data_IF_668996484601
#
_entry.id   IF_668996484601
#
_cell.length_a   1.000
_cell.length_b   1.000
_cell.length_c   1.000
_cell.angle_alpha   90.00
_cell.angle_beta   90.00
_cell.angle_gamma   90.00
#
_symmetry.space_group_name_H-M   'P 1'
#
loop_
_entity.id
_entity.type
_entity.pdbx_description
1 polymer ?
#
# COMPACT_ATOMS: atom_id res chain seq x y z
N UNK A 1 -25.39 52.50 -46.12
CA UNK A 1 -24.45 52.04 -45.00
C UNK A 1 -25.42 51.98 -44.32
N UNK A 2 -25.82 50.53 -44.02
CA UNK A 2 -26.64 50.08 -42.81
C UNK A 2 -26.18 49.65 -41.81
N UNK A 3 -26.00 50.30 -40.74
CA UNK A 3 -25.63 50.10 -39.86
C UNK A 3 -26.28 48.90 -38.60
N UNK A 4 -26.09 47.86 -38.86
CA UNK A 4 -26.94 47.12 -38.07
C UNK A 4 -26.08 47.28 -36.51
N UNK A 5 -27.51 47.56 -36.01
CA UNK A 5 -26.98 47.72 -34.46
C UNK A 5 -27.75 46.45 -33.73
N UNK A 6 -26.75 45.52 -33.28
CA UNK A 6 -27.19 44.55 -32.11
C UNK A 6 -27.78 44.53 -31.25
N UNK A 7 -28.98 44.16 -31.17
CA UNK A 7 -29.91 44.16 -29.89
C UNK A 7 -29.23 43.67 -28.87
N UNK A 8 -28.53 44.62 -27.80
CA UNK A 8 -28.40 44.95 -26.38
C UNK A 8 -29.34 44.29 -25.58
N UNK A 9 -29.43 42.64 -25.44
CA UNK A 9 -30.57 42.13 -24.33
C UNK A 9 -29.83 42.59 -22.64
N UNK A 10 -30.41 43.07 -22.25
CA UNK A 10 -30.09 42.79 -20.63
C UNK A 10 -30.67 41.89 -19.73
N UNK A 11 -29.77 40.75 -19.23
CA UNK A 11 -30.06 39.87 -18.41
C UNK A 11 -31.25 40.01 -17.03
N UNK A 12 -32.06 39.04 -17.43
CA UNK A 12 -33.03 38.90 -15.94
C UNK A 12 -32.42 38.83 -15.34
N UNK A 13 -33.27 38.96 -13.99
CA UNK A 13 -32.73 38.73 -12.83
C UNK A 13 -33.06 36.99 -12.32
N UNK A 14 -34.28 36.18 -13.37
CA UNK A 14 -34.15 34.92 -13.21
C UNK A 14 -33.24 34.21 -13.99
N UNK A 15 -32.72 34.91 -14.90
CA UNK A 15 -31.53 34.30 -15.82
C UNK A 15 -30.26 34.27 -15.06
N UNK A 16 -30.33 35.50 -14.11
CA UNK A 16 -29.01 35.52 -13.48
C UNK A 16 -29.23 34.58 -12.30
N UNK A 17 -30.13 34.38 -11.61
CA UNK A 17 -30.28 33.35 -10.17
C UNK A 17 -30.02 31.88 -10.92
N UNK A 18 -30.68 31.18 -12.24
CA UNK A 18 -30.26 30.30 -13.02
C UNK A 18 -28.88 29.75 -12.97
N UNK A 19 -28.23 30.98 -13.65
CA UNK A 19 -26.62 30.93 -13.93
C UNK A 19 -25.87 30.68 -12.92
N UNK A 20 -26.00 31.51 -11.75
CA UNK A 20 -25.57 31.57 -10.62
C UNK A 20 -25.88 30.07 -9.91
N UNK A 21 -26.71 29.38 -9.94
CA UNK A 21 -27.19 27.79 -9.53
C UNK A 21 -26.17 26.75 -10.04
N UNK A 22 -26.52 27.16 -11.22
CA UNK A 22 -25.52 26.29 -12.55
C UNK A 22 -23.95 26.27 -12.18
N UNK A 23 -23.80 27.57 -12.17
CA UNK A 23 -21.86 27.65 -11.38
C UNK A 23 -22.05 27.10 -10.31
N UNK A 24 -22.59 27.14 -9.19
CA UNK A 24 -22.52 26.45 -7.72
C UNK A 24 -22.96 25.05 -7.96
N UNK A 25 -23.53 24.82 -8.54
CA UNK A 25 -23.89 23.24 -8.92
C UNK A 25 -22.38 22.53 -9.44
N UNK A 26 -21.72 23.02 -10.82
CA UNK A 26 -20.55 22.67 -11.20
C UNK A 26 -19.64 23.09 -10.53
N UNK A 27 -19.04 24.03 -10.25
CA UNK A 27 -17.97 24.40 -9.12
C UNK A 27 -17.78 23.47 -8.12
N UNK A 28 -18.58 23.10 -7.38
CA UNK A 28 -19.20 22.36 -6.09
C UNK A 28 -18.39 20.54 -6.74
N UNK A 29 -19.31 20.61 -7.64
CA UNK A 29 -18.94 19.28 -8.45
C UNK A 29 -17.37 18.80 -9.13
N UNK A 30 -16.59 19.80 -9.28
CA UNK A 30 -15.58 19.68 -9.78
C UNK A 30 -14.41 19.94 -8.31
N UNK A 31 -14.90 20.68 -7.37
CA UNK A 31 -14.15 20.23 -6.40
C UNK A 31 -13.96 18.75 -5.58
N UNK A 32 -15.80 18.21 -5.80
CA UNK A 32 -15.45 16.65 -5.69
C UNK A 32 -14.74 16.23 -6.27
N UNK A 33 -14.86 16.14 -7.33
CA UNK A 33 -13.53 15.32 -8.02
C UNK A 33 -12.05 15.67 -7.56
N UNK A 34 -11.65 16.84 -7.61
CA UNK A 34 -10.59 16.99 -7.34
C UNK A 34 -9.88 16.61 -5.98
N UNK A 35 -11.22 16.71 -4.92
CA UNK A 35 -10.29 16.65 -3.68
C UNK A 35 -10.56 14.67 -3.83
N UNK A 36 -10.93 14.18 -4.60
CA UNK A 36 -11.00 12.44 -4.63
C UNK A 36 -9.84 12.19 -5.41
N UNK A 37 -9.46 12.88 -6.63
CA UNK A 37 -7.85 13.15 -6.70
C UNK A 37 -6.74 13.43 -6.41
N UNK A 38 -6.91 13.95 -5.17
CA UNK A 38 -5.58 14.66 -4.80
C UNK A 38 -5.64 13.11 -3.29
N UNK A 39 -6.27 13.06 -3.11
CA UNK A 39 -6.87 11.35 -2.14
C UNK A 39 -5.70 10.31 -2.56
N UNK A 40 -6.10 10.09 -3.69
CA UNK A 40 -5.65 9.17 -4.61
C UNK A 40 -3.96 9.08 -4.90
N UNK A 41 -3.93 10.44 -5.58
CA UNK A 41 -2.07 10.99 -5.65
C UNK A 41 -1.41 10.42 -4.45
N UNK A 42 -1.96 11.00 -3.34
CA UNK A 42 -1.19 11.16 -1.67
C UNK A 42 -1.42 9.66 -1.42
N UNK A 43 -1.93 8.48 -1.94
CA UNK A 43 -1.89 7.17 -1.25
C UNK A 43 -0.61 6.29 -1.99
N UNK A 44 -0.46 7.18 -3.21
CA UNK A 44 0.18 6.05 -4.39
C UNK A 44 1.74 5.63 -3.74
N UNK A 45 2.37 6.50 -2.76
CA UNK A 45 3.70 6.05 -2.37
C UNK A 45 3.46 4.84 -1.23
N UNK A 46 2.30 5.17 -0.62
CA UNK A 46 2.56 3.76 0.37
C UNK A 46 1.78 2.74 -0.19
N UNK A 47 1.44 2.70 -1.69
CA UNK A 47 0.33 1.61 -2.17
C UNK A 47 1.77 0.43 -2.93
N UNK A 48 2.73 1.48 -3.51
CA UNK A 48 4.10 0.85 -4.28
C UNK A 48 4.68 0.13 -2.85
N UNK A 49 4.71 0.81 -2.07
CA UNK A 49 5.81 0.27 -0.57
C UNK A 49 5.11 -1.66 -0.01
N UNK A 50 3.62 -1.11 -0.21
CA UNK A 50 3.00 -2.28 0.02
C UNK A 50 2.99 -3.25 -0.63
N UNK A 51 3.18 -2.83 -2.09
CA UNK A 51 3.28 -4.17 -2.78
C UNK A 51 5.20 -4.83 -3.04
N UNK A 52 6.05 -3.76 -2.58
CA UNK A 52 7.29 -4.27 -2.40
C UNK A 52 7.24 -5.13 -1.48
N UNK A 53 6.88 -4.55 -0.53
CA UNK A 53 6.85 -5.50 0.90
C UNK A 53 6.10 -6.65 0.92
N UNK A 54 5.10 -6.88 0.46
CA UNK A 54 4.40 -8.04 -0.35
C UNK A 54 5.00 -8.98 -0.88
N UNK A 55 5.93 -8.66 -1.88
CA UNK A 55 6.73 -9.49 -2.76
C UNK A 55 8.16 -9.60 -1.77
N UNK A 56 8.97 -8.66 -1.00
CA UNK A 56 9.91 -8.98 -0.57
C UNK A 56 9.53 -10.34 0.76
N UNK A 57 8.63 -10.01 1.29
CA UNK A 57 7.96 -11.50 2.50
C UNK A 57 7.53 -12.73 1.70
N UNK A 58 7.32 -12.54 0.49
CA UNK A 58 7.03 -13.89 -0.22
C UNK A 58 8.41 -14.54 -0.42
N UNK A 59 9.55 -13.34 -1.37
CA UNK A 59 10.84 -14.07 -1.19
C UNK A 59 11.65 -13.99 -0.09
N UNK A 60 11.51 -14.04 1.34
CA UNK A 60 11.61 -14.37 2.38
C UNK A 60 11.26 -16.11 2.79
N UNK A 61 10.02 -16.13 2.30
CA UNK A 61 9.40 -17.14 2.60
C UNK A 61 10.16 -18.50 1.51
N UNK A 62 10.47 -17.97 0.42
CA UNK A 62 11.22 -19.18 -0.45
C UNK A 62 12.55 -19.08 0.00
N UNK A 63 13.14 -17.68 0.48
CA UNK A 63 14.85 -17.95 0.91
C UNK A 63 14.97 -18.97 2.19
N UNK A 64 13.86 -18.72 3.19
CA UNK A 64 13.99 -19.56 4.50
C UNK A 64 13.73 -21.21 3.60
N UNK A 65 12.92 -21.65 2.35
CA UNK A 65 12.87 -22.72 1.88
C UNK A 65 13.89 -23.01 1.32
N UNK A 66 15.01 -22.44 0.49
CA UNK A 66 16.00 -22.63 -0.17
C UNK A 66 17.46 -22.55 0.19
N UNK A 67 17.12 -22.21 1.49
CA UNK A 67 18.62 -22.00 2.53
C UNK A 67 18.44 -23.26 3.14
N UNK A 68 17.60 -24.08 3.18
CA UNK A 68 17.68 -25.39 4.02
C UNK A 68 17.37 -24.70 5.74
N UNK A 69 17.71 -23.72 6.54
CA UNK A 69 17.59 -22.97 7.20
C UNK A 69 16.42 -23.54 8.29
N UNK A 70 15.45 -23.53 7.70
CA UNK A 70 13.95 -24.37 8.03
C UNK A 70 13.93 -25.04 7.48
N UNK A 71 13.64 -26.37 8.38
CA UNK A 71 12.89 -27.15 7.99
C UNK A 71 11.55 -26.83 7.13
N UNK A 72 11.07 -27.86 6.04
CA UNK A 72 9.70 -28.43 5.91
C UNK A 72 8.49 -28.13 6.30
N UNK A 73 8.60 -28.93 7.89
CA UNK A 73 7.98 -28.91 8.24
C UNK A 73 7.63 -27.19 9.03
N UNK A 74 8.75 -26.56 8.98
CA UNK A 74 8.14 -25.83 10.19
C UNK A 74 7.95 -24.54 8.98
N UNK A 75 8.35 -24.46 7.80
CA UNK A 75 7.54 -23.43 7.04
C UNK A 75 6.00 -22.96 6.51
N UNK A 76 4.86 -22.93 8.29
CA UNK A 76 3.82 -23.44 8.44
C UNK A 76 3.38 -22.25 9.57
N UNK A 77 2.22 -21.11 9.91
CA UNK A 77 1.87 -20.59 10.63
C UNK A 77 2.19 -21.29 12.33
N UNK A 78 2.42 -20.77 13.28
CA UNK A 78 2.79 -21.11 14.58
C UNK A 78 1.31 -22.17 15.26
N UNK A 79 0.33 -21.62 14.65
CA UNK A 79 -0.57 -22.43 15.14
C UNK A 79 -0.92 -23.85 14.43
N UNK A 80 0.23 -24.12 13.43
CA UNK A 80 0.02 -25.27 12.29
C UNK A 80 1.79 -25.92 12.90
N UNK A 81 2.09 -25.70 13.99
CA UNK A 81 3.34 -25.88 14.28
C UNK A 81 4.75 -25.25 13.49
N UNK A 82 4.67 -24.52 12.58
CA UNK A 82 5.85 -23.73 12.05
C UNK A 82 6.54 -22.22 13.11
N UNK A 83 7.04 -21.42 12.24
CA UNK A 83 8.17 -20.26 12.69
C UNK A 83 6.88 -18.81 12.27
N UNK A 84 5.82 -19.06 11.18
CA UNK A 84 5.78 -17.63 10.88
C UNK A 84 4.31 -17.50 11.79
N UNK A 85 4.19 -16.11 12.83
CA UNK A 85 3.51 -15.79 13.68
C UNK A 85 2.04 -15.60 12.89
N UNK A 86 0.87 -15.60 13.71
CA UNK A 86 0.08 -15.82 13.32
C UNK A 86 -0.99 -14.13 12.78
N UNK A 87 -1.79 -13.60 12.08
CA UNK A 87 -2.32 -12.79 12.02
C UNK A 87 -1.53 -11.36 11.26
N UNK A 88 -2.15 -10.69 11.78
CA UNK A 88 -1.01 -9.03 11.16
C UNK A 88 -0.05 -8.62 12.25
N UNK A 89 1.14 -8.69 11.98
CA UNK A 89 2.38 -7.94 13.01
C UNK A 89 2.68 -6.99 11.87
N UNK A 90 3.28 -6.09 12.71
CA UNK A 90 3.80 -4.41 12.45
C UNK A 90 5.00 -5.32 11.38
N UNK A 91 5.73 -4.44 10.40
CA UNK A 91 6.62 -4.69 9.80
C UNK A 91 7.58 -4.42 10.00
N UNK A 92 8.62 -5.65 11.00
CA UNK A 92 9.73 -5.53 11.73
C UNK A 92 10.72 -5.82 10.45
N UNK A 93 12.21 -5.90 10.78
CA UNK A 93 13.48 -6.27 9.93
C UNK A 93 13.08 -7.60 10.87
N UNK A 94 13.60 -8.81 9.69
CA UNK A 94 14.12 -9.81 10.11
C UNK A 94 14.83 -10.09 11.28
N UNK A 95 15.11 -11.59 11.85
CA UNK A 95 15.21 -11.07 13.26
C UNK A 95 17.11 -12.50 13.23
N UNK A 96 17.82 -13.15 13.64
CA UNK A 96 18.65 -13.55 13.33
C UNK A 96 18.56 -15.06 12.21
N UNK A 97 17.21 -15.06 12.19
CA UNK A 97 16.87 -16.35 11.46
C UNK A 97 17.45 -16.04 9.89
N UNK A 98 16.75 -14.80 9.96
CA UNK A 98 16.64 -14.33 8.62
C UNK A 98 15.47 -14.59 7.51
N UNK A 99 14.47 -14.78 8.29
CA UNK A 99 12.87 -14.87 7.73
C UNK A 99 12.05 -13.60 8.76
N UNK A 100 11.48 -13.09 8.10
CA UNK A 100 10.33 -11.80 8.41
C UNK A 100 8.91 -12.80 8.94
N UNK A 101 8.35 -11.92 10.14
CA UNK A 101 7.34 -12.69 10.04
C UNK A 101 6.98 -13.25 11.21
N UNK A 102 8.07 -13.75 11.98
CA UNK A 102 8.84 -14.71 13.07
C UNK A 102 8.89 -14.23 14.22
N UNK A 103 9.29 -14.92 15.17
CA UNK A 103 9.30 -14.53 16.79
C UNK A 103 10.31 -13.95 17.06
N UNK A 104 11.57 -13.99 16.33
CA UNK A 104 12.75 -13.07 16.58
C UNK A 104 13.37 -11.93 15.69
N UNK A 105 12.27 -11.75 15.36
CA UNK A 105 12.06 -10.19 14.23
C UNK A 105 11.82 -9.04 15.11
N UNK A 106 13.05 -8.17 14.49
CA UNK A 106 13.97 -6.78 15.16
C UNK A 106 12.86 -5.64 15.70
N UNK A 107 13.70 -4.83 15.15
CA UNK A 107 12.86 -3.27 15.17
C UNK A 107 11.49 -3.03 14.49
N UNK A 108 10.23 -2.13 13.80
CA UNK A 108 10.07 -1.97 13.38
C UNK A 108 11.12 -1.37 11.76
N UNK A 109 10.96 -1.68 10.78
CA UNK A 109 11.43 -1.43 9.44
C UNK A 109 11.34 0.52 9.09
N UNK A 110 11.97 0.39 8.43
CA UNK A 110 12.40 2.07 8.15
C UNK A 110 12.95 2.27 6.60
N UNK A 111 12.32 3.29 6.25
CA UNK A 111 13.11 3.26 4.79
C UNK A 111 13.92 4.68 4.94
N UNK A 112 15.03 4.93 4.18
CA UNK A 112 15.54 6.34 3.72
C UNK A 112 15.16 7.07 2.60
N UNK A 113 14.35 8.10 2.36
CA UNK A 113 13.35 8.72 1.07
C UNK A 113 14.16 9.66 1.00
N UNK A 114 14.59 10.03 -0.18
CA UNK A 114 15.49 11.25 -0.48
C UNK A 114 14.97 12.44 0.00
N UNK A 115 16.16 13.50 0.13
CA UNK A 115 15.41 14.95 0.60
C UNK A 115 15.00 15.61 -0.75
N UNK A 116 15.16 17.08 -0.50
CA UNK A 116 14.67 18.29 -1.57
C UNK A 116 15.55 17.79 -2.53
N UNK A 117 16.70 17.58 -2.61
CA UNK A 117 17.84 17.26 -3.38
C UNK A 117 17.37 16.00 -4.45
N UNK A 118 16.32 15.23 -3.90
CA UNK A 118 16.00 13.82 -4.43
C UNK A 118 16.64 12.85 -4.52
N UNK A 119 18.33 13.20 -3.95
CA UNK A 119 19.38 11.98 -3.94
C UNK A 119 19.17 11.58 -2.77
N UNK A 120 19.35 10.23 -2.69
CA UNK A 120 19.80 8.90 -1.33
C UNK A 120 21.42 9.24 -0.84
N UNK A 121 21.48 9.11 0.10
CA UNK A 121 23.12 9.30 0.82
C UNK A 121 23.43 10.86 1.16
N UNK A 122 22.49 12.14 0.93
CA UNK A 122 22.68 13.64 1.38
C UNK A 122 22.08 13.99 2.85
N UNK A 123 22.79 14.87 3.69
CA UNK A 123 22.21 15.22 4.74
C UNK A 123 20.71 15.82 5.18
N UNK A 124 20.16 16.04 3.87
CA UNK A 124 18.95 16.19 4.10
C UNK A 124 17.35 14.88 3.83
N UNK A 125 18.26 13.57 3.81
CA UNK A 125 17.62 12.63 3.20
C UNK A 125 16.13 12.19 4.58
N UNK A 126 15.46 11.91 4.62
CA UNK A 126 14.37 11.52 5.75
C UNK A 126 14.34 10.02 6.04
N UNK A 127 14.43 9.80 6.74
CA UNK A 127 13.99 8.76 7.35
C UNK A 127 12.45 7.95 8.29
N UNK A 128 11.67 7.71 7.06
CA UNK A 128 10.24 6.90 7.51
C UNK A 128 9.90 5.26 7.78
N UNK A 129 9.77 5.30 9.47
CA UNK A 129 9.54 4.05 9.66
C UNK A 129 8.16 4.04 9.07
N UNK A 130 8.03 2.67 8.84
CA UNK A 130 6.62 2.04 8.62
C UNK A 130 5.62 1.83 9.71
N UNK A 131 5.19 2.72 10.71
CA UNK A 131 4.53 3.22 11.55
C UNK A 131 2.76 2.73 10.65
N UNK A 132 2.16 2.31 11.46
CA UNK A 132 0.65 2.09 11.01
C UNK A 132 1.14 0.99 9.55
N UNK A 133 1.76 0.31 9.55
CA UNK A 133 1.71 -0.72 8.15
C UNK A 133 1.52 -2.30 8.67
N UNK A 134 1.10 -3.13 8.82
CA UNK A 134 1.60 -4.33 9.23
C UNK A 134 0.94 -5.50 7.79
N UNK A 135 1.89 -6.72 8.41
CA UNK A 135 2.21 -7.85 7.60
C UNK A 135 1.21 -8.70 8.33
N UNK A 136 0.40 -9.67 7.60
CA UNK A 136 0.16 -10.62 7.89
C UNK A 136 0.66 -11.92 6.89
N UNK A 137 1.61 -12.87 7.30
CA UNK A 137 1.65 -14.45 6.00
C UNK A 137 1.32 -15.42 6.68
N UNK A 138 0.16 -15.67 5.81
CA UNK A 138 -0.94 -16.86 6.31
C UNK A 138 -0.07 -18.49 5.24
N UNK A 139 0.06 -19.35 5.70
CA UNK A 139 0.79 -20.49 4.95
C UNK A 139 -0.46 -21.62 5.19
N UNK A 140 -1.35 -22.09 3.77
CA UNK A 140 -1.65 -22.97 4.01
C UNK A 140 -1.43 -24.30 3.26
N UNK A 141 -1.48 -25.67 3.80
CA UNK A 141 -1.22 -26.35 3.08
C UNK A 141 -2.10 -27.18 1.81
N UNK A 142 -1.80 -27.30 1.01
CA UNK A 142 -3.01 -28.00 0.16
C UNK A 142 -2.38 -29.25 -0.30
N UNK A 143 -1.07 -29.56 0.12
CA UNK A 143 -0.93 -31.06 0.29
C UNK A 143 0.37 -31.34 1.33
N UNK A 144 0.77 -32.48 0.96
CA UNK A 144 2.21 -32.37 1.70
C UNK A 144 3.26 -31.82 1.12
N UNK A 145 3.52 -31.62 0.27
CA UNK A 145 4.31 -30.96 -0.99
C UNK A 145 4.02 -29.82 -1.66
N UNK A 146 2.73 -29.36 -1.15
CA UNK A 146 2.34 -28.00 -1.89
C UNK A 146 1.69 -27.11 -0.67
N UNK A 147 2.18 -25.70 -0.76
CA UNK A 147 1.43 -24.63 0.47
C UNK A 147 1.48 -23.70 -0.37
N UNK A 148 0.01 -22.92 -0.33
CA UNK A 148 -0.01 -21.57 -0.63
C UNK A 148 0.45 -20.92 0.71
N UNK A 149 1.02 -19.10 0.23
CA UNK A 149 1.67 -18.41 0.92
C UNK A 149 0.60 -17.23 0.61
N UNK A 150 -0.27 -16.71 1.99
CA UNK A 150 -0.59 -15.40 1.11
C UNK A 150 0.19 -14.32 2.04
N UNK A 151 0.46 -13.20 1.37
CA UNK A 151 0.99 -12.04 2.11
C UNK A 151 -0.21 -11.19 2.03
N UNK A 152 -0.48 -10.35 3.08
CA UNK A 152 -1.81 -9.12 3.15
C UNK A 152 -0.95 -8.24 4.33
N UNK A 153 -0.77 -6.70 3.03
CA UNK A 153 -0.18 -5.62 3.87
C UNK A 153 -1.35 -4.70 4.11
N UNK A 154 -1.27 -4.28 5.29
CA UNK A 154 -2.10 -3.21 5.73
C UNK A 154 -1.50 -2.19 5.89
N UNK A 155 -2.13 -1.12 5.42
CA UNK A 155 -1.84 0.56 5.68
C UNK A 155 -2.34 1.20 5.43
N UNK A 156 -2.33 2.51 6.32
CA UNK A 156 -2.95 3.46 6.34
C UNK A 156 -2.77 4.35 4.61
N UNK A 157 -3.85 4.88 4.00
CA UNK A 157 -3.83 5.56 2.90
C UNK A 157 -4.83 7.01 3.13
N UNK A 158 -4.26 7.87 3.85
CA UNK A 158 -5.09 9.38 4.50
C UNK A 158 -5.87 8.70 5.18
N UNK A 159 -7.03 8.89 5.89
CA UNK A 159 -8.52 8.61 6.41
C UNK A 159 -8.42 7.62 6.58
N UNK A 160 -8.36 6.62 5.35
CA UNK A 160 -8.40 4.96 4.96
C UNK A 160 -7.57 4.41 5.19
N UNK A 161 -8.33 2.96 5.64
CA UNK A 161 -7.39 1.84 6.02
C UNK A 161 -7.36 1.28 4.66
N UNK A 162 -6.45 0.54 4.01
CA UNK A 162 -6.08 -0.69 2.40
C UNK A 162 -5.59 -1.51 2.73
N UNK A 163 -5.39 -2.73 2.29
CA UNK A 163 -4.73 -3.85 1.78
C UNK A 163 -4.53 -4.09 0.49
N UNK A 164 -3.17 -4.55 0.96
CA UNK A 164 -2.86 -5.39 -0.90
C UNK A 164 -2.58 -6.51 -0.69
N UNK A 165 -3.04 -7.98 -1.08
CA UNK A 165 -2.72 -8.71 -1.12
C UNK A 165 -2.23 -9.62 -1.93
N UNK A 166 -1.06 -10.27 -1.84
CA UNK A 166 -0.48 -11.31 -2.64
C UNK A 166 -0.09 -12.82 -2.45
N UNK A 167 -0.35 -13.46 -3.74
CA UNK A 167 -0.16 -14.94 -2.79
C UNK A 167 0.46 -15.86 -3.98
N UNK A 168 1.26 -16.48 -3.31
CA UNK A 168 1.92 -17.55 -4.47
C UNK A 168 1.74 -18.89 -3.33
N UNK A 169 2.71 -19.82 -4.52
CA UNK A 169 2.55 -21.21 -3.74
C UNK A 169 4.18 -21.70 -4.43
N UNK A 170 4.42 -22.56 -2.73
CA UNK A 170 5.45 -23.08 -2.79
C UNK A 170 5.58 -24.67 -2.82
N UNK A 171 6.36 -25.26 -2.92
CA UNK A 171 6.62 -26.69 -2.97
C UNK A 171 7.66 -27.17 -2.07
N UNK A 172 7.90 -28.24 -1.70
CA UNK A 172 8.90 -28.83 -1.15
C UNK A 172 10.42 -29.07 -1.87
N UNK A 173 10.16 -28.77 -2.94
CA UNK A 173 11.07 -29.70 -4.03
C UNK A 173 11.74 -28.45 -4.52
N UNK A 174 12.86 -28.02 -4.43
CA UNK A 174 14.08 -26.78 -4.73
C UNK A 174 14.75 -27.17 -5.93
#
# INVERSE_FOLDING_TARGET
>A
MDSQHGSQAGFSLVETFIAVSVLTVGTLGLAGVFAVGVQKTTSSPAELLATQKAAAAIESVFSARDSHMVAWTQLRNVNNGGIFLNGPQPLRVEGPDGVVNTADDGVLETVVLPGRDQMVGTPDDVTQTFDGFTREIRIVDLSDDLRSVTVTITYKAGPSIRSYVLTAYISSFA
#
